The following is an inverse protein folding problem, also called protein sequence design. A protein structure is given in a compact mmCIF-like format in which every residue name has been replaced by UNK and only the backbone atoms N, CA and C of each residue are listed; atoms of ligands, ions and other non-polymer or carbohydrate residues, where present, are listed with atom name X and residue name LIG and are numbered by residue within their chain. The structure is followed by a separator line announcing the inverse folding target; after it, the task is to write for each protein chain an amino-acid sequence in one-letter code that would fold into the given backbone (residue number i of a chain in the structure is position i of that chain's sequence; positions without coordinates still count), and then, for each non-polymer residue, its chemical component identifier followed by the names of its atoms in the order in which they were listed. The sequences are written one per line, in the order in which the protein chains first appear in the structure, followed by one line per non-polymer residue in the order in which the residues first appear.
data_IF_686642107678
#
_entry.id   IF_686642107678
#
_cell.length_a   1.000
_cell.length_b   1.000
_cell.length_c   1.000
_cell.angle_alpha   90.00
_cell.angle_beta   90.00
_cell.angle_gamma   90.00
#
_symmetry.space_group_name_H-M   'P 1'
#
loop_
_entity.id
_entity.type
_entity.pdbx_description
1 polymer ?
#
# COMPACT_ATOMS: atom_id res chain seq x y z
N UNK A 1 -43.01 2.67 -0.17
CA UNK A 1 -41.94 3.88 0.60
C UNK A 1 -40.92 2.46 1.00
N UNK A 2 -40.51 1.79 1.30
CA UNK A 2 -39.59 0.59 1.42
C UNK A 2 -38.74 0.39 0.24
N UNK A 3 -39.54 0.16 -0.84
CA UNK A 3 -38.70 0.13 -2.29
C UNK A 3 -37.31 1.02 -2.70
N UNK A 4 -37.65 2.35 -2.42
CA UNK A 4 -37.21 2.88 -2.35
C UNK A 4 -36.11 3.21 -1.26
N UNK A 5 -36.04 3.09 -0.51
CA UNK A 5 -34.89 2.85 0.80
C UNK A 5 -33.87 1.73 0.74
N UNK A 6 -34.35 0.31 0.00
CA UNK A 6 -33.63 -0.75 -0.55
C UNK A 6 -32.67 -0.39 -1.62
N UNK A 7 -33.31 0.40 -2.68
CA UNK A 7 -32.58 0.83 -3.91
C UNK A 7 -31.49 2.08 -3.90
N UNK A 8 -31.79 2.40 -2.48
CA UNK A 8 -30.81 3.57 -2.19
C UNK A 8 -29.47 2.81 -1.26
N UNK A 9 -29.90 1.79 -0.48
CA UNK A 9 -28.48 0.93 0.15
C UNK A 9 -27.74 0.57 -0.82
N UNK A 10 -28.56 0.02 -1.79
CA UNK A 10 -27.63 -0.78 -3.08
C UNK A 10 -27.17 0.40 -3.80
N UNK A 11 -26.92 1.42 -4.19
CA UNK A 11 -25.87 2.21 -4.21
C UNK A 11 -24.53 1.80 -3.79
N UNK A 12 -23.35 1.45 -4.32
CA UNK A 12 -22.44 1.44 -4.15
C UNK A 12 -21.56 2.53 -3.30
N UNK A 13 -21.93 3.89 -3.20
CA UNK A 13 -21.46 4.79 -2.71
C UNK A 13 -21.91 4.47 -1.01
N UNK A 14 -23.09 3.99 -0.47
CA UNK A 14 -23.62 3.78 0.66
C UNK A 14 -23.13 2.11 0.97
N UNK A 15 -23.26 0.84 0.11
CA UNK A 15 -22.73 -0.59 0.27
C UNK A 15 -21.84 -0.32 0.94
N UNK A 16 -20.59 -0.14 -0.01
CA UNK A 16 -19.12 0.00 0.45
C UNK A 16 -19.04 0.00 2.00
N UNK A 17 -19.11 1.48 2.36
CA UNK A 17 -19.24 1.88 3.64
C UNK A 17 -19.45 0.62 4.68
N UNK A 18 -20.68 0.32 4.35
CA UNK A 18 -21.42 -0.88 5.10
C UNK A 18 -20.37 -2.14 5.37
N UNK A 19 -20.21 -2.85 4.32
CA UNK A 19 -19.49 -3.72 4.24
C UNK A 19 -18.19 -3.57 4.83
N UNK A 20 -17.50 -2.32 4.52
CA UNK A 20 -16.02 -1.83 5.40
C UNK A 20 -16.66 -2.27 6.86
N UNK A 21 -17.69 -1.46 7.67
CA UNK A 21 -17.95 -1.45 8.95
C UNK A 21 -17.64 -3.07 9.52
N UNK A 22 -18.60 -3.82 8.72
CA UNK A 22 -18.94 -5.44 8.99
C UNK A 22 -17.12 -5.26 9.01
N UNK A 23 -16.28 -5.83 8.51
CA UNK A 23 -15.05 -6.47 8.01
C UNK A 23 -13.76 -5.36 9.28
N UNK A 24 -14.96 -4.28 9.56
CA UNK A 24 -13.56 -3.75 10.79
C UNK A 24 -14.50 -4.85 12.23
N UNK A 25 -15.81 -4.75 12.41
CA UNK A 25 -16.14 -4.91 13.56
C UNK A 25 -15.43 -6.70 13.63
N UNK A 26 -15.60 -7.26 12.19
CA UNK A 26 -15.01 -8.87 12.41
C UNK A 26 -13.75 -8.68 12.66
N UNK A 27 -12.69 -8.00 11.90
CA UNK A 27 -11.60 -8.01 12.39
C UNK A 27 -10.89 -7.70 13.42
N UNK A 28 -11.46 -7.82 14.54
CA UNK A 28 -11.51 -7.80 16.41
C UNK A 28 -11.10 -9.27 16.60
N UNK A 29 -12.36 -10.15 16.07
CA UNK A 29 -12.38 -11.45 16.38
C UNK A 29 -10.78 -12.09 16.23
N UNK A 30 -10.24 -11.63 15.26
CA UNK A 30 -9.81 -12.36 14.25
C UNK A 30 -8.08 -11.45 14.45
N UNK A 31 -6.88 -12.54 14.72
CA UNK A 31 -5.51 -11.85 14.40
C UNK A 31 -5.46 -11.03 13.23
N UNK A 32 -4.88 -9.96 13.76
CA UNK A 32 -4.65 -8.48 12.24
C UNK A 32 -3.05 -8.26 12.35
N UNK A 33 -2.10 -9.15 13.08
CA UNK A 33 -0.55 -9.35 12.29
C UNK A 33 -0.69 -10.82 12.60
N UNK A 34 0.35 -11.57 12.37
CA UNK A 34 0.84 -12.96 12.43
C UNK A 34 2.12 -12.85 12.36
N UNK A 35 3.32 -12.95 13.42
CA UNK A 35 4.75 -13.22 13.50
C UNK A 35 5.31 -14.68 13.51
N UNK A 36 5.84 -15.20 12.32
CA UNK A 36 6.34 -16.35 12.52
C UNK A 36 7.64 -16.61 12.76
N UNK A 37 8.12 -16.96 13.40
CA UNK A 37 9.65 -17.30 13.80
C UNK A 37 10.22 -18.90 13.73
N UNK A 38 11.29 -18.94 13.46
CA UNK A 38 12.30 -20.39 13.29
C UNK A 38 13.29 -19.83 14.17
N UNK A 39 13.83 -20.83 15.18
CA UNK A 39 14.78 -21.23 15.74
C UNK A 39 15.75 -22.02 15.63
N UNK A 40 16.94 -22.46 15.88
CA UNK A 40 17.04 -23.86 15.76
C UNK A 40 17.02 -24.54 16.99
N UNK A 41 16.68 -23.87 17.95
CA UNK A 41 16.30 -24.93 19.24
C UNK A 41 14.98 -25.69 19.10
N UNK A 42 13.95 -25.25 17.92
CA UNK A 42 12.50 -25.81 17.69
C UNK A 42 12.55 -26.15 16.16
N UNK A 43 12.02 -27.59 16.24
CA UNK A 43 11.82 -28.31 14.88
C UNK A 43 10.98 -27.79 14.20
N UNK A 44 9.51 -27.17 14.61
CA UNK A 44 8.28 -26.38 14.30
C UNK A 44 8.61 -24.69 14.16
N UNK A 45 7.78 -24.08 13.20
CA UNK A 45 7.94 -22.64 13.46
C UNK A 45 6.77 -22.32 14.36
N UNK A 46 7.41 -21.87 14.94
CA UNK A 46 6.79 -20.49 16.10
C UNK A 46 5.34 -19.86 15.94
N UNK A 47 4.45 -19.64 15.48
CA UNK A 47 3.20 -18.39 15.60
C UNK A 47 3.06 -17.85 16.58
N UNK A 48 2.90 -16.15 16.45
CA UNK A 48 2.57 -15.68 17.50
C UNK A 48 1.48 -14.53 16.26
N UNK A 49 0.23 -14.54 17.50
CA UNK A 49 -0.83 -14.02 16.73
C UNK A 49 -1.13 -12.72 17.39
N UNK A 50 -1.20 -11.94 16.47
CA UNK A 50 -1.50 -10.31 17.35
C UNK A 50 -2.99 -9.88 17.45
N UNK A 51 -3.74 -9.45 18.25
CA UNK A 51 -5.17 -8.89 18.29
C UNK A 51 -4.84 -7.83 18.14
N UNK A 52 -6.08 -6.75 17.10
CA UNK A 52 -6.69 -5.41 17.75
C UNK A 52 -6.68 -4.74 19.00
N UNK A 53 -6.94 -5.87 20.24
CA UNK A 53 -6.79 -5.23 21.47
C UNK A 53 -5.47 -6.07 21.88
N UNK A 54 -5.35 -6.21 23.57
CA UNK A 54 -4.35 -7.12 24.61
C UNK A 54 -4.10 -7.95 24.67
N UNK A 55 -4.33 -9.06 23.56
CA UNK A 55 -4.11 -10.42 23.52
C UNK A 55 -3.16 -10.96 22.73
N UNK A 56 -2.43 -11.94 22.75
CA UNK A 56 -1.46 -12.36 21.98
C UNK A 56 -1.93 -14.08 21.67
N UNK A 57 -2.13 -14.80 20.37
CA UNK A 57 -2.33 -16.00 20.07
C UNK A 57 -1.42 -16.49 19.83
N UNK A 58 -1.66 -18.15 19.80
CA UNK A 58 -0.51 -18.79 19.13
C UNK A 58 -0.02 -19.54 19.77
N UNK A 59 1.89 -20.06 19.40
CA UNK A 59 2.29 -20.55 20.30
C UNK A 59 3.37 -19.35 21.38
N UNK A 60 2.74 -18.47 21.76
CA UNK A 60 3.11 -17.12 22.51
C UNK A 60 3.89 -17.51 23.69
N UNK A 61 3.59 -18.42 24.47
CA UNK A 61 4.44 -19.29 26.00
C UNK A 61 5.51 -19.20 25.60
N UNK A 62 5.86 -20.27 24.38
CA UNK A 62 7.23 -20.95 23.80
C UNK A 62 7.61 -19.59 23.60
N UNK A 63 7.08 -18.36 22.31
CA UNK A 63 7.94 -17.60 21.91
C UNK A 63 8.36 -16.21 23.05
N UNK A 64 7.47 -16.40 23.94
CA UNK A 64 7.81 -15.61 25.55
C UNK A 64 8.99 -16.22 26.23
N UNK A 65 9.32 -17.39 26.31
CA UNK A 65 10.18 -18.01 26.62
C UNK A 65 11.64 -18.07 25.71
N UNK A 66 11.38 -17.83 24.36
CA UNK A 66 12.31 -17.63 23.70
C UNK A 66 12.87 -16.29 23.86
N UNK A 67 11.87 -15.67 23.72
CA UNK A 67 12.37 -13.83 23.84
C UNK A 67 12.95 -13.69 24.80
N UNK A 68 13.27 -14.19 26.27
CA UNK A 68 13.66 -13.65 27.36
C UNK A 68 15.15 -13.90 27.40
N UNK A 69 15.91 -15.23 26.12
CA UNK A 69 16.99 -15.07 25.83
C UNK A 69 17.33 -13.71 25.37
N UNK A 70 16.68 -13.48 24.86
CA UNK A 70 17.10 -11.75 23.75
C UNK A 70 16.95 -10.77 24.95
N UNK A 71 16.36 -10.70 25.91
CA UNK A 71 15.82 -9.87 26.58
C UNK A 71 14.85 -9.11 25.63
N UNK A 72 13.94 -9.37 25.12
CA UNK A 72 12.86 -9.18 24.50
C UNK A 72 11.51 -9.17 25.73
N UNK A 73 10.64 -8.61 25.44
CA UNK A 73 9.32 -8.88 26.56
C UNK A 73 7.88 -8.22 26.24
N UNK A 74 7.02 -9.03 25.84
CA UNK A 74 5.89 -8.73 25.27
C UNK A 74 5.42 -7.23 25.81
N UNK A 75 5.06 -6.34 25.60
CA UNK A 75 4.20 -4.90 25.63
C UNK A 75 3.14 -4.63 26.77
N UNK A 76 3.26 -4.28 27.87
CA UNK A 76 2.52 -3.88 29.04
C UNK A 76 1.34 -2.88 28.45
N UNK A 77 -0.05 -3.24 28.51
CA UNK A 77 -1.07 -2.10 28.39
C UNK A 77 -1.56 -1.83 29.36
N UNK A 78 -0.71 -1.90 30.23
CA UNK A 78 -1.08 -1.10 32.08
C UNK A 78 -2.35 -1.00 32.28
N UNK A 79 -3.09 -0.77 32.02
CA UNK A 79 -4.73 -0.54 32.57
C UNK A 79 -5.90 -1.59 32.15
N UNK A 80 -5.00 -3.00 31.57
CA UNK A 80 -5.69 -3.79 31.61
C UNK A 80 -4.85 -5.27 31.21
N UNK A 81 -5.32 -6.21 32.11
CA UNK A 81 -4.60 -7.48 32.02
C UNK A 81 -4.30 -8.29 30.74
N UNK A 82 -3.17 -8.17 30.13
CA UNK A 82 -3.17 -9.35 28.79
C UNK A 82 -3.42 -10.76 29.34
N UNK A 83 -3.51 -11.71 28.55
CA UNK A 83 -3.55 -12.94 28.63
C UNK A 83 -2.27 -13.61 29.28
N UNK A 84 -1.54 -12.94 29.20
CA UNK A 84 0.08 -13.27 30.03
C UNK A 84 0.70 -12.28 31.20
N UNK A 85 1.43 -12.53 31.47
CA UNK A 85 2.07 -11.78 33.00
C UNK A 85 3.11 -10.66 32.41
N UNK A 86 2.70 -9.41 32.00
CA UNK A 86 3.89 -8.42 31.68
C UNK A 86 4.91 -8.60 32.82
N UNK A 87 6.43 -8.48 32.02
CA UNK A 87 7.53 -8.49 32.76
C UNK A 87 7.71 -6.91 33.21
N UNK A 88 8.32 -6.82 34.19
CA UNK A 88 9.04 -5.39 35.04
C UNK A 88 9.43 -4.29 34.15
N UNK A 89 10.23 -5.43 33.42
CA UNK A 89 11.26 -4.54 32.25
C UNK A 89 10.46 -4.26 30.52
N UNK A 90 9.14 -4.95 30.61
CA UNK A 90 8.23 -4.31 29.30
C UNK A 90 8.03 -2.97 28.91
N UNK A 91 7.51 -2.53 28.03
CA UNK A 91 7.34 -1.44 28.04
C UNK A 91 5.91 -1.20 27.70
N UNK A 92 5.32 -0.24 28.38
CA UNK A 92 4.02 0.52 28.66
C UNK A 92 3.61 1.03 27.20
N UNK A 93 2.58 0.24 26.98
CA UNK A 93 1.82 0.63 25.35
C UNK A 93 0.47 0.87 26.27
N UNK A 94 -0.48 1.56 26.74
CA UNK A 94 -1.27 1.85 27.21
C UNK A 94 -2.57 2.08 26.08
N UNK A 95 -1.79 2.57 24.89
CA UNK A 95 -2.64 2.41 23.61
C UNK A 95 -3.03 1.47 23.00
N UNK A 96 -2.67 0.46 22.84
CA UNK A 96 -3.17 -0.47 22.64
C UNK A 96 -4.57 -0.93 22.98
N UNK A 97 -4.43 -0.68 24.14
CA UNK A 97 -6.30 -0.98 24.64
C UNK A 97 -7.40 0.06 23.59
N UNK A 98 -7.36 1.27 22.80
CA UNK A 98 -7.60 1.78 22.17
C UNK A 98 -8.11 1.05 20.96
N UNK A 99 -7.29 0.40 20.06
CA UNK A 99 -7.25 -0.94 19.11
C UNK A 99 -9.16 -0.90 18.90
N UNK A 100 -9.83 -1.94 20.31
CA UNK A 100 -10.91 -1.75 19.49
C UNK A 100 -12.22 -0.68 19.68
N UNK A 101 -11.58 0.63 20.11
CA UNK A 101 -12.23 1.95 20.48
C UNK A 101 -12.07 2.40 18.63
N UNK A 102 -10.75 2.43 17.88
CA UNK A 102 -10.28 2.51 17.04
C UNK A 102 -11.16 1.74 16.01
N UNK A 103 -11.53 0.45 16.06
CA UNK A 103 -12.01 -0.53 14.76
C UNK A 103 -13.72 0.25 14.67
N UNK A 104 -14.43 0.35 15.92
CA UNK A 104 -15.61 0.26 16.11
C UNK A 104 -16.00 2.07 15.83
N UNK A 105 -14.90 2.54 16.28
CA UNK A 105 -15.33 4.02 15.68
C UNK A 105 -15.87 4.06 13.92
N UNK A 106 -14.18 3.60 13.55
CA UNK A 106 -14.57 3.38 11.98
C UNK A 106 -15.52 2.68 11.68
N UNK A 107 -15.95 1.74 12.08
CA UNK A 107 -17.00 0.67 11.85
C UNK A 107 -18.48 1.63 12.15
N UNK A 108 -18.59 2.48 13.06
CA UNK A 108 -19.59 3.40 13.50
C UNK A 108 -20.04 4.62 12.60
N UNK A 109 -18.73 5.18 12.00
CA UNK A 109 -18.49 6.38 11.12
C UNK A 109 -18.81 5.72 10.05
N UNK A 110 -18.71 4.57 9.30
CA UNK A 110 -18.43 4.09 7.97
C UNK A 110 -20.36 3.45 7.92
N UNK A 111 -20.89 3.26 9.10
CA UNK A 111 -22.57 3.02 9.02
C UNK A 111 -23.14 4.22 9.19
N UNK A 112 -23.20 4.97 9.58
CA UNK A 112 -23.04 6.47 9.93
C UNK A 112 -23.67 7.48 8.48
N UNK A 113 -21.89 7.39 7.80
CA UNK A 113 -21.83 7.97 6.60
C UNK A 113 -22.77 7.50 5.40
N UNK A 114 -23.12 6.13 5.67
CA UNK A 114 -23.95 5.03 4.52
C UNK A 114 -25.11 5.40 4.89
N UNK A 115 -25.85 6.21 5.96
CA UNK A 115 -27.00 6.71 6.14
C UNK A 115 -27.38 8.44 6.29
N UNK A 116 -26.37 8.58 5.86
CA UNK A 116 -25.85 10.30 5.27
C UNK A 116 -27.16 10.46 4.39
N UNK A 117 -27.83 11.70 4.10
CA UNK A 117 -28.74 12.34 3.16
C UNK A 117 -27.40 12.53 1.91
N UNK A 118 -28.32 12.32 0.88
CA UNK A 118 -27.37 12.50 -0.67
C UNK A 118 -26.56 13.75 -0.88
N UNK A 119 -27.10 14.79 -0.95
CA UNK A 119 -26.44 15.98 -0.67
C UNK A 119 -24.97 16.41 0.53
N UNK A 120 -25.01 15.13 1.72
CA UNK A 120 -23.76 15.23 2.46
C UNK A 120 -22.62 14.22 2.23
N UNK A 121 -23.88 13.59 1.61
CA UNK A 121 -22.62 11.39 1.82
C UNK A 121 -21.32 11.93 1.27
N UNK A 122 -21.00 12.70 0.00
CA UNK A 122 -19.63 13.21 -0.88
C UNK A 122 -18.52 13.94 0.56
N UNK A 123 -19.42 14.39 1.00
CA UNK A 123 -18.35 15.69 1.89
C UNK A 123 -18.40 14.14 3.57
N UNK A 124 -19.21 13.14 3.43
CA UNK A 124 -18.99 12.25 4.90
C UNK A 124 -17.88 11.22 4.39
N UNK A 125 -18.14 10.65 2.93
CA UNK A 125 -17.10 9.96 2.27
C UNK A 125 -15.62 10.05 2.61
N UNK A 126 -15.29 11.66 2.03
CA UNK A 126 -14.41 12.50 1.60
C UNK A 126 -13.82 12.57 3.43
N UNK A 127 -14.60 12.62 4.41
CA UNK A 127 -13.61 12.49 5.96
C UNK A 127 -13.59 11.33 6.29
N UNK A 128 -14.47 10.79 5.97
CA UNK A 128 -14.54 9.15 6.31
C UNK A 128 -12.94 8.12 6.37
N UNK A 129 -12.44 8.79 4.40
CA UNK A 129 -11.50 7.92 3.76
C UNK A 129 -10.88 8.60 4.65
N UNK A 130 -10.32 9.79 4.42
CA UNK A 130 -9.16 10.40 4.83
C UNK A 130 -9.10 10.38 6.26
N UNK A 131 -9.76 10.81 7.21
CA UNK A 131 -10.05 10.42 8.56
C UNK A 131 -9.39 8.81 8.86
N UNK A 132 -9.80 7.72 7.98
CA UNK A 132 -9.31 6.18 8.18
C UNK A 132 -7.66 6.05 8.26
N UNK A 133 -7.42 6.47 6.76
CA UNK A 133 -5.74 6.25 6.10
C UNK A 133 -5.24 7.77 7.55
N UNK A 134 -5.34 8.61 7.94
CA UNK A 134 -4.79 9.25 8.67
C UNK A 134 -5.03 8.46 10.50
N UNK A 135 -5.98 8.06 10.47
CA UNK A 135 -5.94 7.18 11.97
C UNK A 135 -5.51 5.92 11.85
N UNK A 136 -5.08 4.99 10.69
CA UNK A 136 -4.64 3.67 10.83
C UNK A 136 -3.02 4.01 10.55
N UNK A 137 -2.72 4.65 9.55
CA UNK A 137 -1.33 5.45 9.40
C UNK A 137 -0.97 6.21 10.84
N UNK A 138 -1.53 6.45 11.56
CA UNK A 138 -0.45 6.78 12.78
C UNK A 138 -0.60 5.70 13.95
N UNK A 139 -1.75 4.79 13.98
CA UNK A 139 -1.39 3.36 14.46
C UNK A 139 -0.46 3.10 13.97
N UNK A 140 -0.33 2.53 12.85
CA UNK A 140 1.05 1.89 12.12
C UNK A 140 2.15 2.32 12.70
N UNK A 141 2.38 3.77 12.66
CA UNK A 141 3.53 4.64 12.70
C UNK A 141 3.59 4.34 14.40
N UNK A 142 2.86 4.06 15.14
CA UNK A 142 2.91 4.55 16.47
C UNK A 142 3.02 2.69 17.04
N UNK A 143 2.92 1.95 16.55
CA UNK A 143 3.13 0.44 16.71
C UNK A 143 4.59 0.10 15.89
N UNK A 144 5.24 0.85 14.86
CA UNK A 144 6.41 0.72 14.16
C UNK A 144 7.33 1.43 15.50
N UNK A 145 6.96 2.81 16.22
CA UNK A 145 7.62 3.33 16.90
C UNK A 145 8.00 2.30 18.22
N UNK A 146 6.62 1.76 18.44
CA UNK A 146 6.90 0.82 19.89
C UNK A 146 7.55 -0.53 19.97
N UNK A 147 7.77 -1.12 18.38
CA UNK A 147 8.73 -2.24 17.91
C UNK A 147 9.98 -1.62 17.88
N UNK A 148 10.28 -0.37 17.85
CA UNK A 148 11.96 0.30 18.09
C UNK A 148 11.74 0.20 18.75
N UNK A 149 11.29 1.06 20.06
CA UNK A 149 11.61 1.01 21.50
C UNK A 149 12.20 -0.27 22.59
N UNK A 150 10.90 -1.82 21.89
CA UNK A 150 11.33 -3.04 22.65
C UNK A 150 12.34 -3.40 22.08
N UNK A 151 12.64 -2.89 20.39
CA UNK A 151 13.71 -3.81 20.43
C UNK A 151 14.98 -3.09 20.50
N UNK A 152 15.32 -2.21 20.91
CA UNK A 152 16.18 -0.96 21.86
C UNK A 152 16.60 -1.02 23.36
N UNK A 153 15.26 -1.20 23.58
CA UNK A 153 15.58 -1.51 25.36
C UNK A 153 15.76 -3.13 25.48
N UNK A 154 16.64 -3.74 24.99
CA UNK A 154 16.97 -5.22 25.31
C UNK A 154 17.50 -5.15 26.79
N UNK A 155 16.91 -6.18 27.52
CA UNK A 155 17.24 -6.60 28.96
C UNK A 155 19.38 -6.85 28.89
N UNK A 156 19.80 -6.06 29.69
CA UNK A 156 21.35 -6.01 29.73
C UNK A 156 21.54 -7.38 30.31
N UNK A 157 20.74 -7.92 31.11
CA UNK A 157 21.15 -9.13 32.22
C UNK A 157 20.81 -10.15 31.42
N UNK A 158 20.03 -10.21 30.24
CA UNK A 158 19.63 -11.39 29.14
C UNK A 158 21.21 -12.47 28.81
N UNK A 159 20.45 -13.78 28.55
CA UNK A 159 21.61 -14.54 28.49
C UNK A 159 22.56 -14.51 27.41
N UNK A 160 21.78 -14.05 25.98
CA UNK A 160 22.33 -13.47 24.74
C UNK A 160 22.34 -11.96 25.33
N UNK A 161 23.15 -11.15 25.99
CA UNK A 161 23.58 -9.79 26.21
C UNK A 161 24.11 -9.20 25.03
N UNK A 162 24.13 -7.97 25.05
CA UNK A 162 25.46 -7.61 23.87
C UNK A 162 25.13 -7.79 22.42
N UNK A 163 23.77 -8.26 22.01
CA UNK A 163 22.90 -7.99 20.82
C UNK A 163 23.05 -6.78 20.71
N UNK A 164 23.12 -6.08 19.08
CA UNK A 164 23.03 -4.86 19.03
C UNK A 164 21.20 -4.50 18.90
N UNK A 165 21.00 -3.11 18.97
CA UNK A 165 19.63 -3.56 19.03
C UNK A 165 18.89 -3.39 17.40
N UNK A 166 17.80 -4.20 17.39
CA UNK A 166 16.91 -4.22 16.59
C UNK A 166 15.27 -3.76 16.20
N UNK A 167 14.64 -3.70 15.17
CA UNK A 167 13.55 -3.10 15.13
C UNK A 167 12.32 -4.25 14.13
N UNK A 168 11.70 -4.75 14.73
CA UNK A 168 10.58 -5.96 14.14
C UNK A 168 10.17 -5.16 13.20
N UNK A 169 10.06 -4.92 11.76
CA UNK A 169 9.34 -4.59 10.86
C UNK A 169 7.65 -4.92 11.10
N UNK A 170 6.38 -3.61 10.46
CA UNK A 170 5.26 -4.24 10.74
C UNK A 170 5.00 -5.39 9.34
N UNK A 171 5.29 -5.56 8.42
CA UNK A 171 5.55 -6.74 7.54
C UNK A 171 7.07 -6.56 6.98
N UNK A 172 7.06 -8.17 6.94
CA UNK A 172 8.73 -8.18 6.12
C UNK A 172 9.09 -9.53 7.06
N UNK A 173 10.79 -9.61 6.77
CA UNK A 173 11.24 -10.75 7.47
C UNK A 173 12.73 -9.76 8.28
N UNK A 174 12.86 -10.70 9.16
CA UNK A 174 13.91 -9.79 10.32
C UNK A 174 14.77 -11.09 10.96
N UNK A 175 15.50 -10.68 11.38
CA UNK A 175 16.89 -11.79 11.89
C UNK A 175 17.17 -11.29 13.08
N UNK A 176 17.22 -11.98 14.32
CA UNK A 176 18.11 -11.00 15.59
C UNK A 176 18.34 -13.00 16.21
N UNK A 177 19.75 -12.78 16.39
CA UNK A 177 20.74 -12.97 16.57
C UNK A 177 20.80 -14.41 16.01
N UNK A 178 20.37 -16.10 16.62
CA UNK A 178 19.99 -16.85 15.57
C UNK A 178 18.58 -17.28 15.31
N UNK A 179 17.68 -16.11 15.85
CA UNK A 179 16.05 -16.70 15.28
C UNK A 179 15.58 -15.85 13.96
N UNK A 180 15.46 -16.66 12.88
CA UNK A 180 14.29 -15.37 11.78
C UNK A 180 13.09 -15.69 12.15
N UNK A 181 12.50 -14.08 12.07
CA UNK A 181 11.32 -13.99 12.36
C UNK A 181 10.74 -13.14 10.89
N UNK A 182 9.25 -13.60 10.26
CA UNK A 182 8.96 -12.83 9.32
C UNK A 182 7.20 -12.56 10.15
N UNK A 183 7.29 -11.12 10.08
CA UNK A 183 5.79 -10.23 10.34
C UNK A 183 4.73 -10.27 8.99
N UNK A 184 3.68 -10.84 9.21
CA UNK A 184 2.73 -10.00 7.75
C UNK A 184 1.22 -10.24 8.97
N UNK A 185 0.21 -9.50 7.60
CA UNK A 185 -0.90 -9.56 8.01
C UNK A 185 -1.81 -10.60 8.67
N UNK A 186 -2.07 -10.86 9.91
CA UNK A 186 -2.89 -11.77 9.94
C UNK A 186 -4.59 -11.43 8.80
N UNK A 187 -5.74 -12.33 9.20
CA UNK A 187 -7.02 -12.48 8.66
C UNK A 187 -7.19 -11.25 8.88
N UNK A 188 -7.36 -10.27 10.34
CA UNK A 188 -7.69 -9.31 10.21
C UNK A 188 -7.32 -7.81 10.12
N UNK A 189 -5.67 -8.11 9.58
CA UNK A 189 -5.30 -7.03 9.08
C UNK A 189 -5.45 -7.30 7.46
N UNK A 190 -5.83 -8.18 6.78
CA UNK A 190 -6.01 -8.63 5.41
C UNK A 190 -7.61 -7.55 5.50
N UNK A 191 -9.09 -8.01 6.33
CA UNK A 191 -9.82 -7.33 6.68
C UNK A 191 -9.84 -6.27 6.90
N UNK A 192 -9.11 -5.29 7.62
CA UNK A 192 -8.44 -4.21 7.10
C UNK A 192 -8.39 -3.03 6.44
N UNK A 193 -7.63 -3.95 5.93
CA UNK A 193 -6.94 -3.52 4.49
C UNK A 193 -8.01 -3.82 3.07
N UNK A 194 -8.59 -4.66 3.15
CA UNK A 194 -10.06 -4.65 2.23
C UNK A 194 -10.78 -3.54 2.72
N UNK A 195 -11.36 -3.43 3.84
CA UNK A 195 -11.93 -2.14 4.49
C UNK A 195 -11.93 -0.98 3.98
N UNK A 196 -10.51 -0.54 4.23
CA UNK A 196 -10.20 0.57 3.64
C UNK A 196 -9.90 0.71 2.26
N UNK A 197 -9.68 -0.64 1.93
CA UNK A 197 -9.89 -0.33 0.19
C UNK A 197 -11.27 -0.04 -0.37
N UNK A 198 -11.79 -0.89 0.54
CA UNK A 198 -13.36 -0.52 0.01
C UNK A 198 -13.96 0.98 -0.03
N UNK A 199 -13.26 1.62 1.08
CA UNK A 199 -13.62 2.96 1.62
C UNK A 199 -13.14 3.70 0.39
N UNK A 200 -12.02 3.52 0.01
CA UNK A 200 -11.70 4.07 -1.45
C UNK A 200 -12.22 4.38 -2.32
N UNK A 201 -12.80 3.26 -3.36
CA UNK A 201 -13.33 2.85 -4.07
C UNK A 201 -14.45 3.53 -3.70
N UNK A 202 -15.64 3.68 -2.73
CA UNK A 202 -16.70 4.27 -2.33
C UNK A 202 -16.17 6.19 -1.86
N UNK A 203 -15.08 6.54 -1.82
CA UNK A 203 -14.75 7.66 -2.24
C UNK A 203 -14.75 8.04 -3.48
N UNK A 204 -13.79 7.45 -4.28
CA UNK A 204 -14.09 7.17 -5.84
C UNK A 204 -15.05 7.55 -6.44
N UNK A 205 -16.42 6.94 -5.96
CA UNK A 205 -17.72 6.49 -6.63
C UNK A 205 -18.60 7.95 -5.73
N UNK A 206 -17.81 8.31 -5.08
CA UNK A 206 -18.92 9.72 -4.01
C UNK A 206 -19.66 10.68 -5.04
N UNK A 207 -19.45 10.88 -6.14
CA UNK A 207 -20.16 11.64 -7.26
C UNK A 207 -21.04 10.58 -8.00
N UNK A 208 -21.17 9.41 -8.30
CA UNK A 208 -21.52 8.40 -8.88
C UNK A 208 -23.07 7.84 -8.35
N UNK A 209 -24.32 8.41 -9.20
CA UNK A 209 -25.20 7.25 -8.56
C UNK A 209 -25.40 5.83 -9.18
N UNK A 210 -23.72 5.13 -9.09
CA UNK A 210 -23.93 3.97 -9.50
C UNK A 210 -24.01 2.90 -8.44
N UNK A 211 -25.05 1.90 -9.00
CA UNK A 211 -25.98 0.80 -8.34
C UNK A 211 -25.19 -0.38 -8.35
N UNK A 212 -25.21 -1.21 -7.35
CA UNK A 212 -24.66 -3.05 -7.55
C UNK A 212 -24.68 -3.79 -9.17
N UNK A 213 -25.79 -3.42 -9.72
CA UNK A 213 -26.04 -3.70 -11.11
C UNK A 213 -25.17 -3.12 -12.28
N UNK A 214 -24.74 -1.73 -11.87
CA UNK A 214 -23.85 -1.06 -12.89
C UNK A 214 -22.17 -1.72 -12.91
N UNK A 215 -21.88 -2.02 -11.74
CA UNK A 215 -20.74 -3.02 -11.16
C UNK A 215 -20.23 -3.99 -12.66
N UNK A 216 -20.53 -4.76 -12.91
CA UNK A 216 -19.63 -5.46 -14.47
C UNK A 216 -19.84 -4.26 -15.65
N UNK A 217 -20.32 -3.30 -15.53
CA UNK A 217 -20.20 -2.29 -16.66
C UNK A 217 -18.98 -1.27 -16.26
N UNK A 218 -19.04 -0.71 -14.94
CA UNK A 218 -17.63 -0.23 -14.64
C UNK A 218 -16.26 -1.23 -14.37
N UNK A 219 -16.26 -2.58 -13.97
CA UNK A 219 -15.05 -3.25 -13.86
C UNK A 219 -14.62 -3.23 -15.33
N UNK A 220 -15.36 -3.66 -16.53
CA UNK A 220 -15.26 -3.97 -18.06
C UNK A 220 -14.96 -2.34 -18.49
N UNK A 221 -15.62 -1.17 -17.94
CA UNK A 221 -14.81 0.21 -18.66
C UNK A 221 -13.33 1.02 -18.03
N UNK A 222 -13.38 0.34 -16.43
CA UNK A 222 -11.64 0.38 -15.59
C UNK A 222 -10.47 -0.45 -16.57
N UNK A 223 -11.00 -1.71 -16.20
CA UNK A 223 -10.18 -2.69 -17.28
C UNK A 223 -10.01 -1.80 -18.38
N UNK A 224 -10.73 -1.48 -19.37
CA UNK A 224 -10.30 -1.16 -20.83
C UNK A 224 -9.57 0.01 -20.38
N UNK A 225 -9.80 1.27 -19.59
CA UNK A 225 -8.48 2.79 -19.30
C UNK A 225 -7.35 1.77 -18.61
N UNK A 226 -7.49 1.00 -18.06
CA UNK A 226 -6.02 0.00 -17.10
C UNK A 226 -5.23 0.06 -18.46
N UNK A 227 -5.91 -0.97 -19.73
CA UNK A 227 -4.93 -1.86 -20.66
C UNK A 227 -5.04 -0.66 -21.72
N UNK A 228 -5.78 0.71 -21.81
CA UNK A 228 -5.13 1.72 -23.22
C UNK A 228 -3.84 2.50 -22.11
N UNK A 229 -3.81 2.24 -20.77
CA UNK A 229 -2.73 2.68 -19.87
C UNK A 229 -1.35 2.33 -20.23
N UNK A 230 -1.83 0.76 -20.10
CA UNK A 230 -0.60 -0.32 -20.04
C UNK A 230 0.18 0.18 -21.26
N UNK A 231 -0.72 -0.16 -22.39
CA UNK A 231 -0.67 -0.19 -24.18
C UNK A 231 0.33 1.48 -24.30
N UNK A 232 0.48 2.38 -23.95
CA UNK A 232 0.53 3.87 -23.51
C UNK A 232 2.48 3.85 -23.23
N UNK A 233 2.34 2.91 -22.41
CA UNK A 233 3.45 2.75 -21.30
C UNK A 233 4.64 1.97 -21.85
N UNK A 234 4.27 0.99 -22.75
CA UNK A 234 4.72 -0.37 -23.41
C UNK A 234 5.70 0.54 -24.39
N UNK A 235 6.68 0.53 -24.84
CA UNK A 235 7.23 0.84 -25.78
C UNK A 235 6.88 -0.01 -27.05
N UNK A 236 5.81 0.51 -28.20
CA UNK A 236 6.10 -0.89 -29.23
C UNK A 236 7.65 -0.86 -29.58
N UNK A 237 7.97 -2.11 -29.47
CA UNK A 237 8.69 -2.80 -30.06
C UNK A 237 8.75 -2.47 -31.61
N UNK A 238 9.34 -1.83 -32.40
CA UNK A 238 9.01 -1.60 -33.57
C UNK A 238 9.22 -2.82 -34.53
N UNK A 239 8.42 -3.68 -35.24
CA UNK A 239 9.01 -4.56 -36.50
C UNK A 239 9.55 -3.99 -37.39
N UNK A 240 10.89 -3.87 -37.33
CA UNK A 240 11.39 -3.90 -38.86
C UNK A 240 11.14 -5.15 -39.30
N UNK A 241 10.14 -4.60 -40.38
CA UNK A 241 9.61 -5.33 -42.26
C UNK A 241 10.79 -5.53 -42.78
N UNK A 242 11.79 -5.74 -43.00
CA UNK A 242 12.54 -5.53 -44.66
C UNK A 242 11.42 -5.24 -45.69
N UNK A 243 11.12 -3.96 -46.04
CA UNK A 243 10.86 -3.86 -47.35
C UNK A 243 11.92 -3.93 -48.40
N UNK A 244 11.83 -4.75 -49.48
CA UNK A 244 12.90 -4.41 -50.44
C UNK A 244 12.34 -3.50 -51.61
N UNK A 245 12.95 -2.94 -51.51
CA UNK A 245 12.98 -2.04 -52.92
C UNK A 245 12.97 -2.39 -54.55
N UNK A 246 11.56 -2.09 -55.60
CA UNK A 246 11.91 -1.76 -57.09
C UNK A 246 12.17 -0.88 -57.50
N UNK A 247 13.17 -0.74 -58.45
CA UNK A 247 14.23 -0.07 -59.62
C UNK A 247 12.89 0.87 -60.22
N UNK A 248 13.12 2.22 -60.19
CA UNK A 248 12.38 3.01 -60.97
C UNK A 248 13.04 2.90 -62.70
N UNK A 249 12.44 2.84 -63.41
CA UNK A 249 12.61 3.34 -64.87
C UNK A 249 12.56 4.53 -65.09
N UNK A 250 12.67 4.85 -65.55
CA UNK A 250 13.18 6.71 -66.39
C UNK A 250 11.67 7.10 -67.89
N UNK A 251 11.83 8.37 -67.52
CA UNK A 251 10.60 9.19 -68.61
C UNK A 251 10.72 10.55 -68.50
N UNK A 252 11.37 11.39 -68.59
CA UNK A 252 11.63 12.53 -69.32
C UNK A 252 10.53 13.02 -69.88
N UNK A 253 9.91 14.62 -69.74
CA UNK A 253 9.77 15.60 -70.92
C UNK A 253 9.31 16.86 -69.87
N UNK A 254 9.95 17.87 -69.94
CA UNK A 254 9.58 19.24 -70.58
C UNK A 254 8.77 20.29 -70.37
N UNK A 255 8.78 21.47 -69.89
CA UNK A 255 9.28 22.72 -71.04
C UNK A 255 9.67 23.80 -69.58
N UNK A 256 10.56 24.48 -70.13
CA UNK A 256 11.32 25.52 -69.72
C UNK A 256 9.98 27.25 -69.62
N UNK A 257 10.45 28.27 -69.30
CA UNK A 257 9.81 29.26 -69.12
C UNK A 257 10.36 30.75 -69.91
N UNK A 258 9.78 31.67 -69.77
CA UNK A 258 10.73 32.72 -69.46
C UNK A 258 10.08 33.68 -68.23
N UNK A 259 11.03 35.37 -67.95
CA UNK A 259 12.42 35.63 -68.11
C UNK A 259 12.62 36.81 -66.96
N UNK A 260 13.79 38.11 -67.77
CA UNK A 260 13.65 39.26 -67.25
C UNK A 260 14.45 39.45 -65.52
N UNK A 261 15.62 39.88 -65.30
CA UNK A 261 16.57 40.52 -65.95
C UNK A 261 17.43 41.21 -65.15
N UNK A 262 18.62 41.20 -65.18
CA UNK A 262 20.21 41.85 -64.97
C UNK A 262 20.33 42.27 -63.79
N UNK A 263 21.67 42.71 -63.02
CA UNK A 263 23.30 42.84 -64.05
C UNK A 263 23.34 43.45 -62.88
N UNK A 264 25.10 42.87 -62.75
CA UNK A 264 25.95 43.78 -61.97
C UNK A 264 27.04 42.96 -61.55
N UNK A 265 28.15 42.83 -62.13
CA UNK A 265 29.43 42.47 -61.94
C UNK A 265 29.98 42.42 -60.17
N UNK A 266 30.74 41.06 -60.22
CA UNK A 266 32.48 40.89 -59.92
C UNK A 266 32.93 42.10 -59.09
N UNK A 267 33.92 41.23 -58.04
CA UNK A 267 35.26 40.48 -58.32
C UNK A 267 35.81 39.54 -57.10
N UNK A 268 36.55 38.75 -56.99
CA UNK A 268 37.38 38.14 -56.51
C UNK A 268 38.23 38.00 -55.82
N UNK A 269 38.87 36.83 -54.79
CA UNK A 269 39.08 36.06 -54.89
C UNK A 269 40.24 35.70 -54.07
N UNK A 270 40.86 34.26 -53.82
CA UNK A 270 40.53 33.23 -53.12
C UNK A 270 42.02 32.77 -51.66
N UNK A 271 42.48 31.90 -51.74
CA UNK A 271 41.95 30.86 -50.56
C UNK A 271 43.44 30.33 -49.63
N UNK A 272 43.19 29.64 -48.65
CA UNK A 272 44.80 28.51 -47.96
C UNK A 272 44.65 29.21 -46.71
N UNK A 273 45.16 28.35 -45.36
CA UNK A 273 45.42 26.86 -45.19
C UNK A 273 45.71 26.23 -44.55
N UNK A 274 45.03 24.97 -43.74
CA UNK A 274 44.89 24.22 -42.77
C UNK A 274 46.73 24.10 -42.54
N UNK A 275 47.40 23.31 -41.22
CA UNK A 275 46.86 22.55 -40.50
C UNK A 275 47.55 22.43 -39.40
N UNK A 276 47.03 20.96 -38.95
CA UNK A 276 47.05 20.41 -37.42
C UNK A 276 48.39 20.37 -36.16
N UNK A 277 48.30 19.96 -35.67
CA UNK A 277 48.85 19.72 -34.76
C UNK A 277 48.50 18.73 -32.73
N UNK A 278 48.61 17.63 -32.74
CA UNK A 278 48.23 16.63 -31.66
C UNK A 278 49.50 16.79 -30.42
N UNK A 279 48.76 16.04 -29.58
CA UNK A 279 49.11 16.21 -28.46
C UNK A 279 50.17 15.07 -27.65
N UNK A 280 50.53 15.39 -26.30
CA UNK A 280 51.85 14.69 -25.81
C UNK A 280 50.65 13.60 -24.75
#
# INVERSE_FOLDING_TARGET
MASSRLTRLLELRRLLPLVAAVLFVLALRVPVWRITLTAPQYVDTLVVDLYAHPKIGGDWEEVRRLNKYVGFYYPDPVYVDPNYEPHEKAIDVPEWILGPVVFIGIAAASAIVAALPTDKISRGLTALFAGSIAIFGTMGALIQYRLYQSGHTLDPDAPLNGLEGFTPPLAGSYEVANISGTAWFGPGGYMMAVGVALLAVAFGLRHSPATITDVPGLVRTGCGRLRDRVARVLPRASSRGTATDPVPEGGNRGSSPPGESGDGSATNDPPRTIPDGDPP
#
